data_IF_527017916190
#
_entry.id   IF_527017916190
#
_cell.length_a   1.000
_cell.length_b   1.000
_cell.length_c   1.000
_cell.angle_alpha   90.00
_cell.angle_beta   90.00
_cell.angle_gamma   90.00
#
_symmetry.space_group_name_H-M   'P 1'
#
loop_
_entity.id
_entity.type
_entity.pdbx_description
1 polymer ?
#
# COMPACT_ATOMS: atom_id res chain seq x y z
N UNK A 1 -41.23 7.69 -12.69
CA UNK A 1 -40.69 7.38 -11.26
C UNK A 1 -39.26 7.32 -11.35
N UNK A 2 -38.60 8.39 -11.23
CA UNK A 2 -36.84 8.37 -11.39
C UNK A 2 -36.58 7.20 -10.00
N UNK A 3 -35.72 6.28 -10.19
CA UNK A 3 -34.80 5.49 -8.82
C UNK A 3 -34.28 6.27 -7.71
N UNK A 4 -34.63 5.92 -6.55
CA UNK A 4 -33.93 6.76 -5.59
C UNK A 4 -32.60 6.24 -5.38
N UNK A 5 -31.49 7.78 -5.97
CA UNK A 5 -30.10 7.99 -5.91
C UNK A 5 -29.90 7.42 -4.58
N UNK A 6 -29.10 6.35 -4.69
CA UNK A 6 -28.80 5.68 -3.31
C UNK A 6 -27.29 6.52 -2.85
N UNK A 7 -27.66 7.50 -2.03
CA UNK A 7 -26.94 8.73 -1.66
C UNK A 7 -25.89 7.70 -0.42
N UNK A 8 -24.61 7.42 -0.90
CA UNK A 8 -23.41 6.99 -0.25
C UNK A 8 -23.74 7.72 1.20
N UNK A 9 -24.17 7.33 1.87
CA UNK A 9 -24.49 8.32 3.66
C UNK A 9 -22.88 8.62 3.89
N UNK A 10 -22.32 9.90 4.19
CA UNK A 10 -21.17 10.31 4.45
C UNK A 10 -20.34 10.35 5.40
N UNK A 11 -20.85 9.73 6.64
CA UNK A 11 -20.39 9.63 7.93
C UNK A 11 -18.86 8.65 8.01
N UNK A 12 -18.55 8.26 7.02
CA UNK A 12 -17.36 7.62 7.03
C UNK A 12 -16.35 8.24 5.72
N UNK A 13 -16.56 8.64 4.74
CA UNK A 13 -15.90 9.79 4.24
C UNK A 13 -14.67 10.59 4.66
N UNK A 14 -14.69 11.18 5.50
CA UNK A 14 -13.85 11.68 6.20
C UNK A 14 -12.21 11.04 6.56
N UNK A 15 -12.27 9.55 6.93
CA UNK A 15 -11.33 8.50 7.03
C UNK A 15 -10.86 8.64 6.15
N UNK A 16 -9.41 9.05 5.89
CA UNK A 16 -8.78 8.49 4.84
C UNK A 16 -8.08 7.20 4.64
N UNK A 17 -7.81 7.00 3.28
CA UNK A 17 -7.45 5.17 3.08
C UNK A 17 -6.00 5.27 3.48
N UNK A 18 -6.10 4.24 4.79
CA UNK A 18 -4.57 3.76 5.53
C UNK A 18 -3.35 3.97 4.47
N UNK A 19 -2.01 4.75 4.76
CA UNK A 19 -1.10 5.18 4.43
C UNK A 19 -1.00 6.10 3.11
N UNK A 20 -2.29 6.97 2.86
CA UNK A 20 -2.46 7.99 2.28
C UNK A 20 -2.62 9.29 2.80
N UNK A 21 -2.74 9.19 4.08
CA UNK A 21 -3.23 10.75 4.67
C UNK A 21 -2.10 11.45 4.39
N UNK A 22 -1.91 12.88 4.16
CA UNK A 22 -0.78 14.06 4.51
C UNK A 22 -0.08 13.44 5.22
N UNK A 23 1.51 13.52 4.51
CA UNK A 23 2.29 13.27 5.98
C UNK A 23 3.57 14.36 6.25
N UNK A 24 3.39 15.68 5.33
CA UNK A 24 4.13 16.81 5.70
C UNK A 24 5.52 16.56 4.63
N UNK A 25 6.09 15.51 4.03
CA UNK A 25 6.82 15.07 3.32
C UNK A 25 7.12 15.99 2.01
N UNK A 26 7.45 16.91 1.94
CA UNK A 26 7.85 17.09 0.62
C UNK A 26 8.99 15.88 -0.07
N UNK A 27 8.78 15.61 -1.35
CA UNK A 27 9.72 14.69 -2.09
C UNK A 27 10.99 15.11 -2.62
N UNK A 28 10.86 16.58 -2.84
CA UNK A 28 11.97 17.15 -3.22
C UNK A 28 12.56 16.71 -4.40
N UNK A 29 12.18 16.30 -5.45
CA UNK A 29 13.06 15.54 -6.38
C UNK A 29 13.69 16.32 -7.34
N UNK A 30 13.88 17.51 -7.23
CA UNK A 30 14.65 18.23 -7.79
C UNK A 30 15.85 18.32 -7.57
N UNK A 31 16.18 17.31 -6.17
CA UNK A 31 17.65 17.79 -5.48
C UNK A 31 18.14 15.91 -5.78
N UNK A 32 17.32 15.32 -6.01
CA UNK A 32 18.06 14.10 -6.42
C UNK A 32 19.34 13.72 -7.27
N UNK A 33 19.64 14.24 -7.95
CA UNK A 33 20.55 14.22 -9.35
C UNK A 33 21.51 15.61 -9.19
N UNK A 34 21.26 16.21 -7.61
CA UNK A 34 22.44 17.67 -7.29
C UNK A 34 22.73 16.50 -5.91
N UNK A 35 24.44 16.11 -6.67
CA UNK A 35 25.23 15.50 -5.40
C UNK A 35 25.88 16.66 -4.64
N UNK A 36 26.15 17.37 -4.82
CA UNK A 36 26.45 18.90 -4.20
C UNK A 36 25.68 19.22 -2.86
N UNK A 37 24.35 19.17 -3.19
CA UNK A 37 23.17 19.52 -2.08
C UNK A 37 23.00 18.57 -1.20
N UNK A 38 22.60 17.00 -1.77
CA UNK A 38 22.70 15.82 -1.15
C UNK A 38 23.72 15.07 0.02
N UNK A 39 25.19 15.57 -0.49
CA UNK A 39 26.32 15.95 0.44
C UNK A 39 25.90 16.49 1.45
N UNK A 40 25.02 17.94 1.50
CA UNK A 40 25.07 19.16 2.64
C UNK A 40 24.23 19.04 3.42
N UNK A 41 22.83 18.12 2.90
CA UNK A 41 21.73 17.97 3.35
C UNK A 41 22.08 16.48 4.29
N UNK A 42 22.28 15.38 3.84
CA UNK A 42 23.23 14.53 4.45
C UNK A 42 24.14 14.68 5.71
N UNK A 43 25.12 15.80 5.35
CA UNK A 43 26.02 16.21 6.47
C UNK A 43 25.44 17.37 7.72
N UNK A 44 23.92 17.84 7.64
CA UNK A 44 23.31 18.71 8.28
C UNK A 44 23.02 17.94 9.18
N UNK A 45 23.32 18.09 10.79
CA UNK A 45 22.53 18.23 12.23
C UNK A 45 21.31 17.46 12.87
N UNK A 46 20.56 18.13 11.94
CA UNK A 46 18.90 17.44 11.68
C UNK A 46 18.57 16.43 10.68
N UNK A 47 19.41 16.16 9.92
CA UNK A 47 19.09 14.99 9.31
C UNK A 47 18.83 13.69 9.93
N UNK A 48 17.57 12.63 9.40
CA UNK A 48 17.26 11.68 10.07
C UNK A 48 17.11 10.85 9.18
N UNK A 49 17.69 9.67 9.94
CA UNK A 49 17.63 8.17 8.52
C UNK A 49 17.42 6.91 9.85
N UNK A 50 17.32 6.09 8.84
CA UNK A 50 16.63 4.97 9.52
C UNK A 50 17.56 3.88 8.52
N UNK A 51 17.21 2.27 8.53
CA UNK A 51 17.68 1.47 8.12
C UNK A 51 16.41 0.84 7.66
N UNK A 52 16.63 0.23 6.76
CA UNK A 52 15.22 -0.49 5.66
C UNK A 52 16.01 -1.69 5.17
N UNK A 53 15.31 -2.66 5.91
CA UNK A 53 15.70 -4.21 5.29
C UNK A 53 14.90 -5.25 4.94
N UNK A 54 14.33 -6.10 4.07
CA UNK A 54 13.39 -7.20 3.88
C UNK A 54 12.29 -6.56 4.04
N UNK A 55 11.90 -5.16 3.68
CA UNK A 55 10.60 -4.41 3.96
C UNK A 55 10.17 -4.24 5.18
N UNK A 56 11.22 -3.98 5.92
CA UNK A 56 11.52 -4.05 7.59
C UNK A 56 12.02 -2.79 7.93
N UNK A 57 11.66 -1.87 9.09
CA UNK A 57 12.33 -0.67 9.82
C UNK A 57 12.04 -1.41 11.43
N UNK A 58 12.71 -0.84 12.08
CA UNK A 58 13.07 -0.28 13.62
C UNK A 58 11.74 0.23 13.71
N UNK A 59 11.01 -0.55 14.93
CA UNK A 59 10.02 0.63 15.69
C UNK A 59 9.97 0.89 17.31
N UNK A 60 9.96 1.82 17.83
CA UNK A 60 9.72 1.53 18.98
C UNK A 60 8.94 1.97 20.08
N UNK A 61 8.09 1.95 21.41
CA UNK A 61 6.94 2.27 21.49
C UNK A 61 7.59 3.41 22.93
N UNK A 62 7.26 4.46 23.04
CA UNK A 62 7.45 5.41 23.42
C UNK A 62 7.08 5.36 24.87
N UNK A 63 7.68 5.87 25.66
CA UNK A 63 7.34 6.39 26.92
C UNK A 63 5.48 6.74 27.13
N UNK A 64 5.15 7.24 25.83
CA UNK A 64 3.68 7.88 25.98
C UNK A 64 2.55 7.17 25.29
N UNK A 65 3.37 6.36 24.94
CA UNK A 65 2.41 4.99 23.93
C UNK A 65 2.35 5.11 22.55
N UNK A 66 3.13 5.95 22.04
CA UNK A 66 2.84 6.04 20.97
C UNK A 66 3.87 5.12 19.62
N UNK A 67 3.67 4.49 18.94
CA UNK A 67 4.87 3.89 18.10
C UNK A 67 5.25 4.79 16.86
N UNK A 68 6.84 4.57 16.93
CA UNK A 68 7.55 5.64 15.86
C UNK A 68 8.47 4.86 15.23
N UNK A 69 9.12 5.21 14.28
CA UNK A 69 10.45 4.68 13.60
C UNK A 69 11.56 5.07 14.40
N UNK A 70 12.62 4.19 14.53
CA UNK A 70 13.85 4.53 15.44
C UNK A 70 14.87 5.06 14.04
N UNK A 71 14.86 6.22 14.24
CA UNK A 71 15.77 7.38 13.40
C UNK A 71 17.18 7.84 13.82
N UNK A 72 18.04 7.66 13.99
CA UNK A 72 19.31 8.20 13.80
C UNK A 72 20.29 9.10 13.43
N UNK A 73 20.85 10.03 13.96
CA UNK A 73 21.40 11.35 12.89
C UNK A 73 22.26 10.78 11.98
N UNK A 74 22.58 11.52 10.74
CA UNK A 74 22.85 10.84 10.03
C UNK A 74 24.58 10.66 9.80
N UNK A 75 25.21 11.38 11.66
CA UNK A 75 26.60 11.14 11.89
C UNK A 75 26.89 9.80 12.61
N UNK A 76 25.70 9.47 13.20
CA UNK A 76 25.49 8.08 13.84
C UNK A 76 24.79 7.21 12.76
N UNK A 77 24.70 7.17 11.77
CA UNK A 77 23.92 6.03 11.29
C UNK A 77 25.30 5.52 10.57
N UNK A 78 24.85 3.85 10.45
CA UNK A 78 25.58 2.67 10.22
C UNK A 78 26.19 2.93 8.80
N UNK A 79 27.31 2.50 8.87
CA UNK A 79 28.24 3.06 7.25
C UNK A 79 27.47 1.93 6.60
N UNK A 80 27.39 1.98 5.40
CA UNK A 80 27.10 1.36 4.25
C UNK A 80 27.38 1.67 2.83
N UNK A 81 28.27 0.41 2.66
CA UNK A 81 28.36 0.81 0.94
C UNK A 81 27.22 0.74 0.05
N UNK A 82 26.05 0.35 0.57
CA UNK A 82 25.09 0.66 -0.40
C UNK A 82 24.74 2.12 -0.86
N UNK A 83 23.33 2.44 -1.63
CA UNK A 83 22.63 3.70 -1.60
C UNK A 83 21.92 4.23 -0.98
N UNK A 84 22.06 5.49 -0.22
CA UNK A 84 21.15 6.21 0.55
C UNK A 84 20.02 6.65 -0.33
N UNK A 85 18.68 6.51 0.32
CA UNK A 85 17.19 6.52 -0.24
C UNK A 85 17.34 8.02 0.02
N UNK A 86 17.15 8.96 -0.85
CA UNK A 86 16.55 10.40 -0.21
C UNK A 86 15.04 10.82 -0.29
N UNK A 87 14.62 10.85 0.90
CA UNK A 87 13.01 10.48 0.95
C UNK A 87 12.15 11.81 0.84
N UNK A 88 12.87 12.80 1.12
CA UNK A 88 12.36 14.49 1.24
C UNK A 88 12.74 15.44 2.27
N UNK A 89 11.67 16.08 2.58
CA UNK A 89 12.01 17.31 3.37
C UNK A 89 10.91 17.59 4.30
N UNK A 90 10.72 17.43 5.28
CA UNK A 90 9.57 18.26 6.38
C UNK A 90 9.39 19.94 5.92
N UNK A 91 8.16 20.39 6.57
CA UNK A 91 8.04 21.66 6.66
C UNK A 91 8.74 22.26 8.08
N UNK A 92 9.59 21.61 8.78
CA UNK A 92 10.53 22.36 9.44
C UNK A 92 12.26 22.16 8.95
N UNK A 93 12.30 21.93 7.33
CA UNK A 93 13.81 21.67 7.28
C UNK A 93 14.51 20.38 7.18
N UNK A 94 13.90 19.20 7.89
CA UNK A 94 14.32 17.97 8.65
C UNK A 94 14.68 16.86 7.13
N UNK A 95 15.79 16.83 6.51
CA UNK A 95 16.13 15.70 5.55
C UNK A 95 16.09 14.27 6.40
N UNK A 96 14.91 13.46 5.41
CA UNK A 96 15.27 12.20 6.09
C UNK A 96 15.88 11.16 4.57
N UNK A 97 16.41 10.28 4.98
CA UNK A 97 17.30 9.32 3.88
C UNK A 97 16.29 8.08 4.52
N UNK A 98 16.67 6.84 4.23
CA UNK A 98 16.09 5.45 4.27
C UNK A 98 17.66 4.91 3.66
N UNK A 99 18.29 4.11 4.98
CA UNK A 99 19.65 2.89 4.03
C UNK A 99 19.34 1.78 3.74
N UNK A 100 19.53 1.29 3.13
CA UNK A 100 19.42 0.02 2.61
C UNK A 100 20.09 -1.36 2.77
N UNK A 101 20.22 -2.22 4.00
CA UNK A 101 20.86 -2.87 3.96
C UNK A 101 20.62 -4.16 3.79
N UNK A 102 21.65 -5.39 4.46
CA UNK A 102 21.02 -7.15 4.50
C UNK A 102 20.22 -7.30 5.76
N UNK A 103 20.65 -6.54 6.61
CA UNK A 103 20.19 -6.81 8.20
C UNK A 103 20.03 -5.45 9.00
N UNK A 104 18.69 -5.45 9.49
CA UNK A 104 18.38 -4.15 10.71
C UNK A 104 19.73 -4.45 11.82
N UNK A 105 19.99 -3.27 11.92
CA UNK A 105 20.67 -3.05 13.11
C UNK A 105 20.31 -3.48 14.98
N UNK A 106 21.00 -4.29 15.33
CA UNK A 106 20.58 -4.54 16.84
C UNK A 106 20.72 -3.75 17.65
N UNK A 107 20.05 -3.14 18.45
CA UNK A 107 20.07 -2.62 19.66
C UNK A 107 20.50 -3.51 21.23
N UNK A 108 21.14 -2.82 22.10
CA UNK A 108 21.40 -2.98 23.25
C UNK A 108 20.59 -2.88 24.46
N UNK A 109 19.41 -1.79 24.36
CA UNK A 109 17.87 -1.78 25.06
C UNK A 109 17.16 -2.97 24.89
N UNK A 110 16.67 -3.74 23.92
CA UNK A 110 15.94 -4.50 23.50
C UNK A 110 14.29 -3.96 22.98
N UNK A 111 14.61 -2.70 23.30
CA UNK A 111 13.03 -1.61 23.46
C UNK A 111 12.44 -1.80 21.52
N UNK A 112 13.84 -1.36 21.08
CA UNK A 112 12.82 -1.70 19.44
C UNK A 112 13.24 -3.23 19.10
N UNK A 113 12.11 -3.12 17.98
CA UNK A 113 11.78 -4.62 17.41
C UNK A 113 11.39 -4.15 15.61
N UNK A 114 12.11 -5.18 15.29
CA UNK A 114 11.53 -5.03 13.49
C UNK A 114 9.99 -4.66 13.15
N UNK A 115 9.66 -4.53 12.26
CA UNK A 115 8.35 -4.24 12.04
C UNK A 115 8.15 -4.08 10.25
N UNK A 116 7.15 -4.70 9.55
CA UNK A 116 6.74 -4.22 8.59
C UNK A 116 5.09 -2.98 8.54
N UNK A 117 5.19 -2.90 7.33
CA UNK A 117 3.98 -2.25 6.66
C UNK A 117 2.54 -2.85 7.46
N UNK A 118 2.59 -3.74 7.34
CA UNK A 118 0.90 -4.69 7.61
C UNK A 118 1.06 -4.35 9.35
N UNK A 119 1.99 -4.20 9.73
CA UNK A 119 2.22 -4.31 11.33
C UNK A 119 2.42 -2.73 11.96
N UNK A 120 2.63 -2.21 11.40
CA UNK A 120 3.51 -0.62 12.07
C UNK A 120 2.44 0.35 11.36
N UNK A 121 2.11 0.11 10.10
CA UNK A 121 1.45 1.38 9.03
C UNK A 121 0.26 1.87 9.87
N UNK A 122 -0.30 1.12 10.64
CA UNK A 122 -1.66 2.24 11.32
C UNK A 122 -1.40 2.58 12.87
N UNK A 123 0.15 1.75 13.21
CA UNK A 123 0.22 2.46 14.31
C UNK A 123 1.05 3.92 14.37
N UNK A 124 2.08 3.81 13.52
CA UNK A 124 2.66 4.87 12.87
C UNK A 124 2.46 6.28 12.95
N UNK A 125 2.91 7.47 12.49
CA UNK A 125 2.03 8.79 12.83
C UNK A 125 1.96 9.07 11.28
N UNK A 126 1.22 9.93 10.30
CA UNK A 126 1.02 9.63 9.07
C UNK A 126 2.71 10.29 8.35
N UNK A 127 3.68 11.02 9.31
CA UNK A 127 4.68 11.48 9.25
C UNK A 127 5.70 9.73 8.79
N UNK A 128 5.78 9.52 9.36
CA UNK A 128 6.66 7.99 9.61
C UNK A 128 6.48 6.85 8.75
N UNK A 129 4.64 6.92 8.53
CA UNK A 129 4.00 5.69 7.98
C UNK A 129 4.37 6.19 6.36
N UNK A 130 4.37 7.54 6.13
CA UNK A 130 4.59 7.91 4.65
C UNK A 130 5.95 7.56 4.11
N UNK A 131 7.12 7.23 4.99
CA UNK A 131 8.52 7.45 4.71
C UNK A 131 9.08 5.44 4.84
N UNK A 132 8.29 5.69 5.72
CA UNK A 132 8.45 4.02 5.72
C UNK A 132 8.23 3.14 4.52
N UNK A 133 6.80 3.57 4.09
CA UNK A 133 5.89 3.16 2.74
C UNK A 133 6.94 3.87 1.39
N UNK A 134 7.57 4.66 1.27
CA UNK A 134 8.67 5.20 0.61
C UNK A 134 9.75 4.39 0.90
N UNK A 135 10.20 4.24 1.30
CA UNK A 135 11.63 3.48 2.07
C UNK A 135 11.19 2.18 0.86
N UNK A 136 10.18 1.53 2.07
CA UNK A 136 10.25 -0.22 1.35
C UNK A 136 9.37 -0.15 -0.13
N UNK A 137 8.97 0.43 -0.41
CA UNK A 137 8.59 0.52 -2.21
C UNK A 137 10.58 0.73 -2.57
N UNK A 138 11.18 1.34 -2.44
CA UNK A 138 11.98 1.96 -2.92
C UNK A 138 13.03 0.70 -2.83
N UNK A 139 13.47 0.16 -1.68
CA UNK A 139 14.62 -0.70 -1.30
C UNK A 139 13.63 -2.55 -2.04
N UNK A 140 12.59 -2.48 -2.09
CA UNK A 140 11.78 -3.48 -2.74
C UNK A 140 12.18 -3.50 -4.35
N UNK A 141 12.21 -2.42 -4.87
CA UNK A 141 12.55 -2.14 -6.31
C UNK A 141 14.38 -2.32 -6.58
N UNK A 142 14.96 -1.64 -5.93
CA UNK A 142 16.13 -1.50 -5.79
C UNK A 142 16.77 -3.11 -5.64
N UNK A 143 16.18 -3.90 -4.88
CA UNK A 143 16.35 -5.33 -4.60
C UNK A 143 16.37 -6.54 -5.84
N UNK A 144 15.54 -5.78 -6.51
CA UNK A 144 14.84 -6.99 -7.50
C UNK A 144 15.54 -6.58 -8.70
N UNK A 145 15.77 -4.87 -8.96
CA UNK A 145 16.34 -4.90 -10.41
C UNK A 145 17.82 -4.29 -10.34
N UNK A 146 18.77 -5.04 -9.79
CA UNK A 146 19.96 -5.42 -10.02
C UNK A 146 20.85 -5.40 -11.72
N UNK A 147 20.22 -5.40 -12.32
CA UNK A 147 20.19 -6.11 -14.24
C UNK A 147 19.66 -4.89 -15.00
N UNK A 148 20.35 -4.83 -16.14
CA UNK A 148 19.93 -3.77 -17.07
C UNK A 148 18.98 -4.67 -18.07
N UNK A 149 17.49 -4.28 -18.13
CA UNK A 149 16.61 -5.06 -18.99
C UNK A 149 16.70 -4.92 -20.19
N UNK A 150 17.75 -4.15 -21.11
CA UNK A 150 17.70 -3.84 -21.92
C UNK A 150 19.18 -4.42 -22.90
N UNK A 151 20.59 -4.63 -22.07
CA UNK A 151 21.82 -5.30 -22.06
C UNK A 151 21.76 -6.57 -21.04
N UNK A 152 21.79 -6.91 -20.23
CA UNK A 152 21.59 -7.93 -19.26
C UNK A 152 22.87 -7.53 -18.24
N UNK A 153 23.23 -6.19 -18.15
CA UNK A 153 24.58 -5.64 -17.55
C UNK A 153 24.29 -5.59 -16.48
N UNK A 154 25.23 -5.31 -15.26
CA UNK A 154 25.07 -4.88 -13.87
C UNK A 154 24.44 -3.09 -13.88
N UNK A 155 23.53 -2.89 -13.26
CA UNK A 155 23.25 -1.69 -12.94
C UNK A 155 23.82 -1.18 -11.75
N UNK A 156 23.95 0.57 -11.71
CA UNK A 156 24.41 1.23 -10.48
C UNK A 156 23.37 2.23 -10.20
N UNK A 157 23.24 2.24 -8.54
CA UNK A 157 22.21 3.36 -8.25
C UNK A 157 22.28 4.44 -8.25
N UNK A 158 21.61 5.36 -8.95
CA UNK A 158 21.33 7.19 -9.03
C UNK A 158 20.42 7.48 -8.34
N UNK A 159 20.50 8.74 -8.89
CA UNK A 159 19.45 10.06 -8.30
C UNK A 159 19.12 9.97 -6.95
N UNK A 160 19.74 9.53 -6.03
CA UNK A 160 19.26 9.32 -4.64
C UNK A 160 18.66 7.97 -4.52
N UNK A 161 18.65 6.95 -5.13
CA UNK A 161 18.04 6.03 -5.18
C UNK A 161 16.55 6.10 -5.87
N UNK A 162 16.67 6.73 -7.01
CA UNK A 162 15.26 6.51 -7.62
C UNK A 162 15.43 6.46 -8.64
N UNK A 163 16.73 5.90 -9.27
CA UNK A 163 17.18 5.75 -10.80
C UNK A 163 17.95 4.70 -10.23
N UNK A 164 18.11 3.65 -11.61
CA UNK A 164 19.00 2.68 -12.10
C UNK A 164 19.89 2.57 -13.22
N UNK A 165 21.28 3.06 -13.54
CA UNK A 165 21.60 3.53 -14.21
C UNK A 165 22.62 2.19 -15.03
N UNK A 166 22.66 1.85 -15.99
CA UNK A 166 23.79 1.16 -17.00
C UNK A 166 24.45 1.55 -17.28
N UNK A 167 25.71 1.43 -16.95
CA UNK A 167 27.18 1.82 -17.18
C UNK A 167 27.48 1.71 -18.84
N UNK A 168 27.33 0.44 -19.09
CA UNK A 168 27.33 -0.17 -20.07
C UNK A 168 26.42 0.56 -21.53
N UNK A 169 25.54 0.31 -21.13
CA UNK A 169 24.46 0.85 -22.32
C UNK A 169 23.71 2.61 -22.43
N UNK A 170 24.18 2.54 -20.81
CA UNK A 170 23.37 3.94 -20.96
C UNK A 170 21.85 3.89 -20.19
N UNK A 171 21.10 3.02 -20.18
CA UNK A 171 19.97 2.89 -19.83
C UNK A 171 19.74 3.12 -18.52
N UNK A 172 18.47 4.08 -18.39
CA UNK A 172 18.09 4.49 -17.29
C UNK A 172 16.36 3.79 -16.62
N UNK A 173 16.23 3.21 -15.90
CA UNK A 173 15.58 2.13 -14.97
C UNK A 173 14.39 2.98 -14.15
N UNK A 174 13.31 3.30 -13.93
CA UNK A 174 12.68 3.80 -12.36
C UNK A 174 12.33 2.54 -11.68
N UNK A 175 11.70 3.36 -10.53
CA UNK A 175 10.82 2.81 -9.78
C UNK A 175 10.04 1.91 -10.66
N UNK A 176 9.52 0.58 -10.36
CA UNK A 176 8.32 0.07 -10.78
C UNK A 176 7.25 0.27 -9.74
N UNK A 177 6.04 0.56 -10.35
CA UNK A 177 4.82 0.41 -9.55
C UNK A 177 3.81 -0.16 -10.54
N UNK A 178 2.91 -1.55 -10.29
CA UNK A 178 2.44 -2.25 -10.94
C UNK A 178 0.87 -1.71 -10.68
N UNK A 179 -0.17 -1.20 -11.52
CA UNK A 179 -1.40 -0.88 -11.43
C UNK A 179 -2.06 -2.26 -11.16
N UNK A 180 -3.15 -1.89 -9.88
CA UNK A 180 -4.16 -3.27 -9.87
C UNK A 180 -5.30 -2.27 -9.68
N UNK A 181 -6.49 -2.65 -9.96
CA UNK A 181 -7.78 -2.28 -9.23
C UNK A 181 -7.94 -3.19 -8.70
N UNK A 182 -9.04 -2.77 -7.98
CA UNK A 182 -9.41 -3.32 -6.28
C UNK A 182 -11.05 -2.63 -6.54
N UNK A 183 -12.17 -3.53 -6.21
CA UNK A 183 -14.02 -2.66 -6.28
C UNK A 183 -14.81 -3.28 -5.81
N UNK A 184 -15.36 -2.69 -4.84
CA UNK A 184 -16.70 -2.74 -4.29
C UNK A 184 -18.05 -3.07 -5.36
N UNK A 185 -18.28 -4.20 -5.64
CA UNK A 185 -19.31 -4.28 -6.48
C UNK A 185 -20.51 -4.33 -5.48
N UNK A 186 -22.06 -3.71 -6.32
CA UNK A 186 -22.94 -3.06 -5.77
C UNK A 186 -24.15 -3.41 -6.60
N UNK A 187 -25.19 -4.41 -6.51
CA UNK A 187 -26.18 -4.36 -7.13
C UNK A 187 -27.18 -3.05 -6.98
N UNK A 188 -28.31 -3.64 -7.49
CA UNK A 188 -29.69 -2.65 -7.94
C UNK A 188 -30.36 -2.84 -6.00
N UNK A 189 -30.10 -3.65 -5.49
CA UNK A 189 -30.90 -4.26 -3.99
C UNK A 189 -29.87 -3.46 -2.96
N UNK A 190 -28.83 -2.38 -3.23
CA UNK A 190 -27.70 -2.14 -2.58
C UNK A 190 -26.94 -3.47 -1.37
N UNK A 191 -26.90 -4.49 -2.05
CA UNK A 191 -26.13 -5.76 -1.76
C UNK A 191 -25.06 -5.85 -2.25
N UNK A 192 -23.67 -5.69 -1.62
CA UNK A 192 -21.99 -5.94 -2.04
C UNK A 192 -21.79 -7.54 -2.33
N UNK A 193 -20.99 -7.29 -3.28
CA UNK A 193 -20.05 -8.92 -3.60
C UNK A 193 -19.10 -8.46 -2.67
N UNK A 194 -18.76 -9.79 -2.21
CA UNK A 194 -17.73 -10.23 -1.50
C UNK A 194 -17.07 -11.65 -2.10
N UNK A 195 -16.13 -11.55 -2.15
CA UNK A 195 -15.07 -13.03 -2.83
C UNK A 195 -13.46 -13.66 -1.63
N UNK A 196 -13.67 -14.93 -2.10
CA UNK A 196 -12.47 -15.80 -0.44
C UNK A 196 -11.56 -16.37 -1.93
N UNK A 197 -10.43 -15.70 -1.32
CA UNK A 197 -9.50 -16.21 -2.35
C UNK A 197 -9.32 -17.96 -1.91
N UNK A 198 -8.83 -18.52 -3.09
CA UNK A 198 -8.38 -20.41 -3.08
C UNK A 198 -7.74 -20.73 -1.37
N UNK A 199 -6.62 -19.66 -2.01
CA UNK A 199 -5.46 -19.76 -0.48
C UNK A 199 -6.14 -19.52 0.84
N UNK A 200 -7.10 -18.06 1.00
CA UNK A 200 -7.54 -18.11 2.33
C UNK A 200 -8.30 -18.62 3.14
N UNK A 201 -7.55 -18.25 4.50
CA UNK A 201 -8.41 -18.97 5.32
C UNK A 201 -10.13 -19.04 5.41
N UNK A 202 -10.64 -20.10 5.56
CA UNK A 202 -12.13 -20.36 5.59
C UNK A 202 -13.03 -18.81 6.19
N UNK A 203 -13.90 -18.59 5.55
CA UNK A 203 -14.53 -17.39 6.05
C UNK A 203 -13.91 -16.14 6.11
N UNK A 204 -12.33 -15.37 5.34
CA UNK A 204 -12.10 -14.39 4.85
C UNK A 204 -12.22 -14.24 3.72
N UNK A 205 -13.24 -12.92 3.89
CA UNK A 205 -13.90 -12.40 2.51
C UNK A 205 -13.49 -10.97 2.57
N UNK A 206 -13.16 -10.90 1.23
CA UNK A 206 -13.11 -9.15 0.81
C UNK A 206 -13.16 -8.59 -0.99
N UNK A 207 -13.29 -7.56 -0.95
CA UNK A 207 -13.00 -7.25 -2.41
C UNK A 207 -12.63 -7.97 -3.41
N UNK A 208 -13.35 -7.96 -4.80
CA UNK A 208 -12.10 -8.50 -5.52
C UNK A 208 -11.13 -7.38 -6.13
N UNK A 209 -10.10 -8.18 -6.84
CA UNK A 209 -8.93 -7.35 -6.97
C UNK A 209 -8.58 -7.75 -8.34
N UNK A 210 -7.71 -7.50 -9.36
CA UNK A 210 -6.89 -7.78 -10.05
C UNK A 210 -5.46 -6.46 -11.20
N UNK A 211 -4.89 -7.41 -11.57
CA UNK A 211 -4.02 -6.28 -12.38
C UNK A 211 -4.59 -5.57 -13.77
N UNK A 212 -3.88 -4.72 -14.03
CA UNK A 212 -4.08 -3.68 -15.22
C UNK A 212 -3.65 -4.53 -16.16
N UNK A 213 -4.30 -4.88 -17.43
CA UNK A 213 -3.48 -5.96 -18.46
C UNK A 213 -2.90 -4.17 -18.82
N UNK A 214 -1.33 -4.48 -19.89
CA UNK A 214 -0.96 -3.64 -21.03
C UNK A 214 -2.02 -3.27 -21.72
N UNK A 215 -2.66 -1.88 -22.35
CA UNK A 215 -3.57 -1.59 -23.44
C UNK A 215 -4.80 -1.31 -23.19
N UNK A 216 -5.20 -1.95 -21.59
CA UNK A 216 -6.14 -2.06 -21.06
C UNK A 216 -6.68 -0.52 -20.27
N UNK A 217 -7.95 0.19 -20.12
CA UNK A 217 -8.34 1.09 -19.55
C UNK A 217 -8.65 0.58 -18.17
N UNK A 218 -8.66 1.47 -17.00
CA UNK A 218 -8.79 0.72 -15.50
C UNK A 218 -9.88 0.58 -15.12
N UNK A 219 -11.13 0.82 -16.25
CA UNK A 219 -12.41 0.80 -16.01
C UNK A 219 -12.94 -0.55 -16.97
N UNK A 220 -12.03 -0.77 -17.77
CA UNK A 220 -11.84 -2.15 -18.57
C UNK A 220 -11.33 -3.24 -17.56
N UNK A 221 -10.38 -3.33 -16.60
CA UNK A 221 -9.89 -4.14 -15.94
C UNK A 221 -10.62 -4.31 -14.87
N UNK A 222 -11.47 -3.15 -14.54
CA UNK A 222 -12.52 -3.29 -13.00
C UNK A 222 -13.67 -4.72 -14.28
N UNK A 223 -14.04 -4.12 -15.54
CA UNK A 223 -15.18 -4.89 -15.57
C UNK A 223 -14.23 -6.40 -15.90
N UNK A 224 -13.26 -6.55 -16.63
CA UNK A 224 -12.97 -7.82 -17.04
C UNK A 224 -12.61 -8.98 -15.64
N UNK A 225 -11.91 -8.20 -14.76
CA UNK A 225 -11.34 -9.35 -13.54
C UNK A 225 -13.05 -9.09 -12.79
N UNK A 226 -13.97 -8.62 -12.70
CA UNK A 226 -15.22 -8.98 -11.77
C UNK A 226 -15.88 -10.00 -12.96
N UNK A 227 -15.76 -9.89 -14.10
CA UNK A 227 -16.34 -10.98 -15.40
C UNK A 227 -15.36 -12.43 -14.85
N UNK A 228 -14.33 -12.39 -14.89
CA UNK A 228 -13.69 -13.34 -14.92
C UNK A 228 -13.30 -14.12 -14.04
N UNK A 229 -13.27 -13.66 -12.52
CA UNK A 229 -13.10 -13.97 -10.97
C UNK A 229 -14.74 -14.55 -10.55
N UNK A 230 -15.91 -13.78 -10.79
CA UNK A 230 -17.16 -14.58 -10.52
C UNK A 230 -18.12 -14.10 -11.39
N UNK A 231 -18.42 -14.07 -12.66
CA UNK A 231 -18.97 -14.30 -13.15
C UNK A 231 -20.16 -13.00 -13.87
N UNK A 232 -20.04 -11.69 -13.20
CA UNK A 232 -20.69 -10.68 -12.52
C UNK A 232 -20.71 -9.60 -13.94
N UNK A 233 -21.35 -9.31 -14.80
CA UNK A 233 -21.57 -8.00 -15.67
C UNK A 233 -21.49 -7.07 -14.81
N UNK A 234 -20.73 -5.82 -15.16
CA UNK A 234 -20.51 -4.43 -14.26
C UNK A 234 -20.61 -3.30 -15.11
N UNK A 235 -21.57 -2.82 -15.01
CA UNK A 235 -21.84 -1.12 -15.70
C UNK A 235 -21.00 -0.10 -15.49
N UNK A 236 -21.38 0.80 -14.46
CA UNK A 236 -20.85 1.81 -14.13
C UNK A 236 -19.89 1.20 -13.05
N UNK A 237 -18.24 2.31 -13.35
CA UNK A 237 -17.65 2.30 -12.25
C UNK A 237 -16.94 3.25 -12.13
N UNK A 238 -16.92 3.52 -10.94
CA UNK A 238 -16.28 4.83 -10.58
C UNK A 238 -15.13 4.81 -9.60
N UNK A 239 -14.05 5.53 -9.96
CA UNK A 239 -13.18 5.99 -9.14
C UNK A 239 -13.33 6.54 -7.80
N UNK A 240 -12.85 5.85 -5.97
CA UNK A 240 -12.96 6.22 -5.29
C UNK A 240 -11.50 6.47 -4.40
N UNK A 241 -10.82 5.63 -4.65
CA UNK A 241 -9.32 6.16 -3.71
C UNK A 241 -8.00 5.13 -4.16
N UNK A 242 -6.47 6.06 -3.90
CA UNK A 242 -5.55 4.75 -4.46
C UNK A 242 -5.02 4.23 -3.32
N UNK A 243 -4.13 3.26 -3.11
CA UNK A 243 -3.08 3.07 -2.19
C UNK A 243 -1.93 2.57 -2.42
N UNK A 244 -0.50 3.14 -1.99
CA UNK A 244 0.58 2.64 -2.65
C UNK A 244 0.83 1.18 -1.40
N UNK A 245 0.89 0.03 -2.19
CA UNK A 245 0.85 -1.09 -1.68
C UNK A 245 2.23 -2.11 -2.00
N UNK A 246 3.17 -1.62 -1.52
CA UNK A 246 4.77 -1.91 -1.23
C UNK A 246 4.85 -3.57 -0.80
N UNK A 247 3.97 -4.83 -1.71
CA UNK A 247 4.28 -6.14 -1.61
C UNK A 247 3.79 -6.96 -3.29
N UNK A 248 4.93 -7.03 -3.49
CA UNK A 248 6.20 -6.04 -3.35
C UNK A 248 6.07 -4.87 -4.11
N UNK A 249 5.32 -4.34 -5.23
CA UNK A 249 5.13 -2.83 -6.25
C UNK A 249 3.98 -2.49 -6.51
N UNK A 250 2.84 -2.71 -5.95
CA UNK A 250 1.75 -1.94 -6.54
C UNK A 250 1.14 -0.99 -5.83
N UNK A 251 0.34 -0.74 -7.03
CA UNK A 251 -0.34 0.83 -6.92
C UNK A 251 -1.80 0.25 -6.76
N UNK A 252 -2.82 -0.07 -5.81
CA UNK A 252 -3.84 -0.55 -5.44
C UNK A 252 -5.07 0.70 -5.68
N UNK A 253 -5.89 0.82 -7.13
CA UNK A 253 -6.76 2.05 -7.21
C UNK A 253 -8.45 1.02 -6.96
N UNK A 254 -8.85 2.29 -5.86
CA UNK A 254 -10.10 1.26 -5.53
C UNK A 254 -11.55 1.99 -6.33
N UNK A 255 -12.33 1.24 -6.53
CA UNK A 255 -13.16 1.48 -7.20
C UNK A 255 -14.65 0.97 -6.29
N UNK A 256 -15.92 1.54 -7.14
CA UNK A 256 -17.72 1.46 -6.91
C UNK A 256 -17.54 0.99 -8.18
N UNK A 257 -18.31 -0.43 -8.45
CA UNK A 257 -18.87 -1.11 -9.80
C UNK A 257 -20.06 -1.00 -9.46
N UNK A 258 -21.13 -0.94 -10.22
CA UNK A 258 -22.52 -1.43 -10.56
C UNK A 258 -22.42 -2.55 -11.29
N UNK A 259 -23.56 -3.38 -10.93
CA UNK A 259 -23.57 -4.65 -11.11
C UNK A 259 -24.58 -4.98 -12.14
N UNK A 260 -24.38 -5.20 -13.10
CA UNK A 260 -25.93 -5.54 -14.57
C UNK A 260 -26.50 -6.83 -14.15
N UNK A 261 -25.71 -8.02 -13.41
CA UNK A 261 -26.21 -9.28 -13.57
C UNK A 261 -25.70 -9.70 -12.20
N UNK A 262 -26.60 -11.10 -11.65
CA UNK A 262 -26.07 -11.39 -10.35
C UNK A 262 -26.00 -12.71 -9.99
N UNK A 263 -25.66 -13.46 -11.02
CA UNK A 263 -26.08 -15.00 -11.37
C UNK A 263 -24.31 -14.93 -10.67
N UNK A 264 -24.13 -15.44 -9.63
CA UNK A 264 -22.62 -15.65 -9.45
C UNK A 264 -21.92 -16.99 -10.20
N UNK A 265 -20.65 -17.00 -10.92
CA UNK A 265 -20.30 -17.99 -11.17
C UNK A 265 -18.83 -17.66 -10.82
N UNK A 266 -17.72 -18.46 -9.55
CA UNK A 266 -16.56 -18.88 -9.68
C UNK A 266 -15.88 -18.99 -10.78
N UNK A 267 -14.68 -18.31 -10.80
CA UNK A 267 -13.74 -19.54 -11.50
C UNK A 267 -13.09 -20.76 -11.02
N UNK A 268 -13.14 -20.59 -9.78
CA UNK A 268 -12.05 -21.95 -9.12
C UNK A 268 -11.05 -21.51 -8.74
N UNK A 269 -10.38 -21.02 -9.76
CA UNK A 269 -9.05 -21.12 -9.53
C UNK A 269 -8.45 -20.38 -8.88
N UNK A 270 -8.64 -18.90 -8.78
CA UNK A 270 -8.59 -17.78 -7.95
C UNK A 270 -9.30 -17.49 -6.36
N UNK A 271 -11.13 -17.42 -7.02
CA UNK A 271 -11.77 -17.52 -5.86
C UNK A 271 -12.50 -19.05 -5.78
N UNK A 272 -12.67 -19.15 -4.60
CA UNK A 272 -13.14 -20.46 -4.00
C UNK A 272 -14.64 -19.77 -3.65
N UNK A 273 -14.97 -18.86 -3.36
CA UNK A 273 -16.23 -19.00 -2.69
C UNK A 273 -16.71 -16.97 -2.73
N UNK A 274 -17.39 -16.90 -3.34
CA UNK A 274 -18.05 -15.28 -3.91
C UNK A 274 -19.60 -14.97 -3.36
N UNK A 275 -19.75 -14.22 -2.92
CA UNK A 275 -21.34 -14.14 -2.21
C UNK A 275 -22.13 -12.74 -2.35
N UNK A 276 -22.86 -12.49 -2.30
CA UNK A 276 -23.88 -10.92 -2.29
C UNK A 276 -24.64 -11.33 -0.67
N UNK A 277 -23.78 -9.83 -0.01
CA UNK A 277 -24.67 -9.22 1.37
C UNK A 277 -25.01 -8.12 1.51
N UNK A 278 -26.41 -8.31 1.24
CA UNK A 278 -27.44 -7.50 2.17
C UNK A 278 -25.70 -6.62 3.85
N UNK A 279 -26.26 -5.29 3.79
CA UNK A 279 -25.56 -4.70 5.31
C UNK A 279 -26.17 -5.63 6.53
N UNK A 280 -27.55 -5.54 6.41
CA UNK A 280 -28.12 -6.73 7.65
C UNK A 280 -26.97 -8.20 7.68
N UNK A 281 -26.95 -9.03 6.56
CA UNK A 281 -26.47 -10.09 6.31
C UNK A 281 -24.97 -9.75 7.02
N UNK A 282 -24.55 -8.61 6.16
CA UNK A 282 -22.95 -8.80 6.62
C UNK A 282 -22.50 -8.66 8.19
N UNK A 283 -23.88 -7.67 8.77
CA UNK A 283 -23.61 -7.49 9.97
C UNK A 283 -23.91 -8.79 10.77
N UNK A 284 -24.42 -9.40 10.46
CA UNK A 284 -24.48 -10.66 10.93
C UNK A 284 -23.81 -12.15 10.99
N UNK A 285 -23.30 -11.76 9.73
CA UNK A 285 -21.70 -12.62 9.45
C UNK A 285 -21.05 -12.63 10.30
N UNK A 286 -20.34 -11.01 10.23
CA UNK A 286 -19.68 -10.53 11.57
C UNK A 286 -19.60 -11.11 12.36
N UNK A 287 -20.83 -10.71 13.00
CA UNK A 287 -21.60 -10.56 14.04
C UNK A 287 -20.75 -12.60 14.74
N UNK A 288 -21.52 -13.53 13.70
CA UNK A 288 -21.09 -14.99 14.06
C UNK A 288 -20.18 -15.51 13.99
N UNK A 289 -18.82 -14.53 13.07
CA UNK A 289 -17.63 -15.08 13.08
C UNK A 289 -17.65 -15.71 11.45
N UNK A 290 -19.08 -15.92 10.80
CA UNK A 290 -18.88 -16.90 9.56
C UNK A 290 -17.67 -15.47 8.76
N UNK A 291 -17.71 -14.88 8.68
CA UNK A 291 -17.24 -13.48 7.67
C UNK A 291 -16.17 -13.23 8.41
N UNK A 292 -14.84 -13.01 8.33
CA UNK A 292 -13.92 -12.49 8.65
C UNK A 292 -13.39 -11.25 7.78
N UNK A 293 -13.62 -10.26 8.58
CA UNK A 293 -13.32 -8.74 7.59
C UNK A 293 -12.00 -8.92 7.29
N UNK A 294 -12.02 -7.97 5.92
CA UNK A 294 -10.27 -7.38 5.80
C UNK A 294 -10.08 -6.67 6.78
N UNK A 295 -8.53 -6.75 6.80
CA UNK A 295 -8.09 -6.18 8.21
C UNK A 295 -6.56 -4.98 8.14
N UNK A 296 -6.14 -4.71 8.84
CA UNK A 296 -5.40 -3.99 9.01
C UNK A 296 -5.21 -2.49 7.75
N UNK A 297 -3.75 -2.25 7.03
CA UNK A 297 -4.20 -1.29 6.08
C UNK A 297 -4.54 -1.59 4.86
N UNK A 298 -5.04 -2.35 4.51
CA UNK A 298 -5.85 -2.75 3.02
C UNK A 298 -6.52 -1.81 2.92
N UNK A 299 -6.50 -1.46 1.35
CA UNK A 299 -7.93 -0.42 1.18
C UNK A 299 -9.45 -1.13 0.83
N UNK A 300 -9.56 -2.25 0.74
CA UNK A 300 -10.62 -3.22 0.40
C UNK A 300 -11.50 -3.10 2.02
N UNK A 301 -11.02 -2.68 3.21
CA UNK A 301 -11.44 -2.75 4.28
C UNK A 301 -12.41 -1.12 4.25
N UNK A 302 -11.59 -0.09 3.76
CA UNK A 302 -12.18 1.07 3.47
C UNK A 302 -13.57 1.18 2.66
N UNK A 303 -12.95 0.46 1.37
CA UNK A 303 -14.24 0.13 0.73
C UNK A 303 -15.67 -0.21 1.04
N UNK A 304 -15.41 -1.72 2.11
CA UNK A 304 -16.39 -2.13 2.72
C UNK A 304 -16.71 -1.27 3.77
N UNK A 305 -15.80 -0.58 4.44
CA UNK A 305 -16.43 0.23 5.51
C UNK A 305 -17.54 1.48 4.63
N UNK A 306 -17.12 2.06 3.77
CA UNK A 306 -17.82 3.21 2.73
C UNK A 306 -19.23 2.72 2.47
N UNK A 307 -19.02 1.40 1.59
CA UNK A 307 -20.49 0.67 1.45
C UNK A 307 -21.33 0.69 2.78
N UNK A 308 -20.62 0.11 3.84
CA UNK A 308 -21.30 -0.59 5.20
C UNK A 308 -22.01 0.39 5.92
N UNK A 309 -21.31 1.85 6.24
CA UNK A 309 -21.50 2.58 6.79
C UNK A 309 -21.45 2.77 8.01
N UNK A 310 -20.41 1.74 8.72
CA UNK A 310 -19.63 1.93 9.77
C UNK A 310 -18.36 1.07 9.63
N UNK A 311 -17.56 1.35 11.02
CA UNK A 311 -16.28 0.44 10.81
C UNK A 311 -16.37 -0.80 11.22
N UNK A 312 -15.55 -1.72 10.00
CA UNK A 312 -15.43 -3.09 10.47
C UNK A 312 -14.56 -3.47 11.91
N UNK A 313 -15.60 -4.59 12.33
CA UNK A 313 -15.23 -5.21 13.61
C UNK A 313 -13.70 -5.45 13.86
N UNK A 314 -13.42 -4.82 14.61
CA UNK A 314 -11.52 -5.37 15.10
C UNK A 314 -11.27 -6.80 15.35
N UNK A 315 -11.18 -8.05 15.24
CA UNK A 315 -10.62 -9.13 15.92
C UNK A 315 -9.75 -7.98 17.27
N UNK A 316 -10.20 -7.65 18.24
CA UNK A 316 -9.73 -8.17 19.49
C UNK A 316 -8.94 -9.42 19.74
N UNK A 317 -7.69 -9.25 19.91
CA UNK A 317 -7.02 -10.54 20.03
C UNK A 317 -7.14 -11.91 20.26
N UNK A 318 -7.84 -12.87 19.28
CA UNK A 318 -7.54 -14.23 19.76
C UNK A 318 -5.94 -14.67 20.27
#
# INVERSE_FOLDING_TARGET
MEAPVTTWTDHTADRPVSLTAPNGIDRAAHHRLDEAWLAAAWSHPSTRCFVVSGGQVLIDETADGRTEIVMTPSFEAPLTEAHRYFLGIDQDGVSYFALQKDSLPGRMDDSARPAGLREAGLLLSPRDAGLMVHAVALENWQRLHRFCSRCGERTVIAAAGHIRRCPACGAEHYPRTDPAVIMAVVDEHDRILLGRQVHWPEGRFSTLAGFVEPGESIEQSVRREVHEEVGIDVGEVEYLASQPWPFPSSLMLGFVARATSTTIQVDGDEIHEARWFSRDELDAAFTSGEVLPPYGISIAARLIERWYGKPLPTRTAF
#
